data_IF_639459762038
#
_entry.id   IF_639459762038
#
_cell.length_a   1.000
_cell.length_b   1.000
_cell.length_c   1.000
_cell.angle_alpha   90.00
_cell.angle_beta   90.00
_cell.angle_gamma   90.00
#
_symmetry.space_group_name_H-M   'P 1'
#
loop_
_entity.id
_entity.type
_entity.pdbx_description
1 polymer ?
#
# COMPACT_ATOMS: atom_id res chain seq x y z
N UNK A 1 -6.63 -15.99 -15.79
CA UNK A 1 -6.38 -15.30 -14.84
C UNK A 1 -7.61 -14.73 -14.10
N UNK A 2 -6.88 -14.69 -12.47
CA UNK A 2 -7.78 -14.45 -11.64
C UNK A 2 -8.90 -13.22 -11.98
N UNK A 3 -10.58 -13.53 -11.53
CA UNK A 3 -11.23 -12.12 -11.97
C UNK A 3 -11.12 -10.95 -11.15
N UNK A 4 -10.53 -10.94 -9.84
CA UNK A 4 -10.21 -9.90 -9.04
C UNK A 4 -8.72 -9.01 -9.39
N UNK A 5 -8.22 -9.96 -10.08
CA UNK A 5 -6.88 -9.49 -10.57
C UNK A 5 -7.03 -8.56 -11.98
N UNK A 6 -8.09 -9.09 -12.67
CA UNK A 6 -8.38 -8.32 -13.84
C UNK A 6 -9.32 -6.95 -13.96
N UNK A 7 -10.04 -7.04 -12.62
CA UNK A 7 -10.83 -5.72 -12.27
C UNK A 7 -10.27 -4.43 -11.49
N UNK A 8 -9.24 -5.20 -10.66
CA UNK A 8 -7.97 -4.61 -10.41
C UNK A 8 -7.77 -3.63 -11.26
N UNK A 9 -7.05 -4.06 -12.19
CA UNK A 9 -5.89 -3.40 -13.44
C UNK A 9 -7.23 -2.92 -14.09
N UNK A 10 -8.48 -3.28 -14.78
CA UNK A 10 -9.59 -2.18 -15.36
C UNK A 10 -9.65 -1.07 -14.58
N UNK A 11 -10.08 -1.33 -13.23
CA UNK A 11 -10.14 -0.41 -12.59
C UNK A 11 -9.03 0.82 -12.13
N UNK A 12 -8.04 0.17 -12.06
CA UNK A 12 -6.41 1.20 -12.29
C UNK A 12 -6.06 2.04 -13.54
N UNK A 13 -6.34 1.11 -14.73
CA UNK A 13 -6.94 2.08 -16.19
C UNK A 13 -7.96 3.29 -15.84
N UNK A 14 -8.70 3.19 -15.25
CA UNK A 14 -10.30 4.18 -15.06
C UNK A 14 -9.91 5.01 -14.10
N UNK A 15 -8.97 4.76 -12.37
CA UNK A 15 -9.11 5.80 -11.97
C UNK A 15 -7.20 5.70 -11.57
N UNK A 16 -6.31 6.16 -12.04
CA UNK A 16 -4.84 5.84 -12.14
C UNK A 16 -4.79 6.82 -10.81
N UNK A 17 -4.93 7.94 -10.49
CA UNK A 17 -4.74 8.79 -9.47
C UNK A 17 -5.77 8.50 -8.19
N UNK A 18 -6.57 6.98 -8.02
CA UNK A 18 -7.16 6.64 -6.79
C UNK A 18 -6.30 5.94 -5.79
N UNK A 19 -6.08 6.56 -4.59
CA UNK A 19 -5.45 5.77 -3.87
C UNK A 19 -6.24 4.33 -3.26
N UNK A 20 -7.67 4.25 -3.12
CA UNK A 20 -8.10 3.03 -2.78
C UNK A 20 -7.74 1.74 -4.05
N UNK A 21 -8.00 2.22 -5.29
CA UNK A 21 -7.65 1.75 -6.39
C UNK A 21 -6.11 0.78 -6.36
N UNK A 22 -5.20 1.81 -5.73
CA UNK A 22 -3.28 1.12 -5.72
C UNK A 22 -3.47 0.08 -4.51
N UNK A 23 -4.49 0.70 -3.71
CA UNK A 23 -4.51 -0.08 -2.17
C UNK A 23 -5.44 -1.56 -2.74
N UNK A 24 -6.07 -1.67 -3.13
CA UNK A 24 -6.62 -2.89 -3.63
C UNK A 24 -5.83 -3.47 -4.36
N UNK A 25 -5.22 -2.84 -5.70
CA UNK A 25 -3.94 -3.30 -6.15
C UNK A 25 -3.23 -4.19 -5.15
N UNK A 26 -2.46 -3.49 -4.32
CA UNK A 26 -1.48 -3.38 -3.68
C UNK A 26 -1.97 -5.19 -2.89
N UNK A 27 -2.87 -5.04 -2.09
CA UNK A 27 -3.67 -5.68 -1.50
C UNK A 27 -3.57 -6.79 -2.27
N UNK A 28 -4.35 -7.00 -3.40
CA UNK A 28 -4.37 -8.76 -4.49
C UNK A 28 -3.23 -9.06 -4.52
N UNK A 29 -1.92 -8.37 -5.40
CA UNK A 29 -0.81 -8.97 -5.58
C UNK A 29 -0.32 -9.53 -4.95
N UNK A 30 -0.17 -8.95 -3.31
CA UNK A 30 0.46 -9.93 -2.03
C UNK A 30 -0.11 -10.94 -1.80
N UNK A 31 -2.06 -11.08 -1.92
CA UNK A 31 -2.29 -12.13 -1.95
C UNK A 31 -1.83 -13.23 -2.89
N UNK A 32 -1.91 -13.03 -4.76
CA UNK A 32 -1.34 -13.70 -5.38
C UNK A 32 0.14 -14.05 -5.02
N UNK A 33 1.23 -13.74 -4.24
CA UNK A 33 2.71 -13.59 -3.97
C UNK A 33 3.15 -12.60 -4.81
N UNK A 34 3.09 -12.24 -5.42
CA UNK A 34 3.02 -11.17 -6.35
C UNK A 34 3.74 -9.76 -5.35
N UNK A 35 4.80 -10.06 -4.30
CA UNK A 35 5.41 -9.21 -3.37
C UNK A 35 6.19 -7.76 -3.82
N UNK A 36 6.74 -7.97 -5.14
CA UNK A 36 7.29 -6.51 -5.75
C UNK A 36 6.32 -5.72 -6.21
N UNK A 37 5.22 -5.80 -6.97
CA UNK A 37 3.72 -5.44 -7.97
C UNK A 37 2.82 -4.96 -6.78
N UNK A 38 3.15 -5.89 -5.28
CA UNK A 38 1.92 -5.20 -4.17
C UNK A 38 2.69 -3.64 -3.83
N UNK A 39 4.14 -4.14 -3.45
CA UNK A 39 4.76 -3.00 -3.06
C UNK A 39 4.83 -2.01 -3.64
N UNK A 40 5.10 -1.80 -4.90
CA UNK A 40 4.92 -0.66 -6.02
C UNK A 40 3.73 -0.49 -6.19
N UNK A 41 2.15 -0.75 -5.77
CA UNK A 41 1.36 -0.46 -6.04
C UNK A 41 0.72 0.74 -4.25
N UNK A 42 1.70 -0.72 -3.75
CA UNK A 42 1.28 0.76 -2.31
C UNK A 42 1.69 2.02 -1.59
N UNK A 43 3.33 1.89 -2.33
CA UNK A 43 3.91 3.23 -2.63
C UNK A 43 3.41 4.07 -3.34
N UNK A 44 2.48 3.85 -4.33
CA UNK A 44 1.82 4.42 -5.70
C UNK A 44 0.53 4.98 -4.58
N UNK A 45 0.02 4.04 -3.40
CA UNK A 45 -1.15 4.50 -2.85
C UNK A 45 -0.77 5.34 -1.74
N UNK A 46 0.33 5.32 -1.33
CA UNK A 46 1.01 6.63 -0.05
C UNK A 46 1.16 7.59 -0.87
N UNK A 47 1.98 7.48 -2.11
CA UNK A 47 2.23 8.81 -2.89
C UNK A 47 0.70 9.74 -3.30
N UNK A 48 -0.79 8.75 -3.38
CA UNK A 48 -1.85 9.78 -4.23
C UNK A 48 -2.32 10.03 -2.49
N UNK A 49 -2.14 9.51 -1.63
CA UNK A 49 -2.85 9.32 0.03
C UNK A 49 -2.09 8.95 0.87
N UNK A 50 -0.77 10.41 1.48
CA UNK A 50 -0.17 9.76 2.89
C UNK A 50 -1.06 10.02 3.96
N UNK A 51 -2.00 10.53 3.92
CA UNK A 51 -2.62 10.26 5.50
C UNK A 51 -3.45 8.83 5.97
N UNK A 52 -3.75 8.39 4.87
CA UNK A 52 -4.62 7.26 4.90
C UNK A 52 -3.98 5.67 5.64
N UNK A 53 -3.74 6.12 7.04
CA UNK A 53 -2.71 5.12 7.97
C UNK A 53 -3.16 3.74 7.51
N UNK A 54 -4.11 3.45 6.80
CA UNK A 54 -4.39 2.37 6.55
C UNK A 54 -3.48 1.98 5.20
N UNK A 55 -3.39 2.27 4.36
CA UNK A 55 -2.03 1.97 3.37
C UNK A 55 -0.57 2.12 3.80
N UNK A 56 -0.13 2.85 4.91
CA UNK A 56 0.94 2.69 5.62
C UNK A 56 1.30 1.36 6.54
N UNK A 57 -0.16 0.95 7.28
CA UNK A 57 0.06 -0.13 7.60
C UNK A 57 0.10 -1.18 7.27
N UNK A 58 -0.61 -1.31 5.84
CA UNK A 58 -0.77 -2.54 5.01
C UNK A 58 0.49 -2.70 4.36
N UNK A 59 1.73 -1.37 3.87
CA UNK A 59 2.96 -1.49 3.27
C UNK A 59 3.79 -1.97 3.69
N UNK A 60 3.45 -1.66 5.16
CA UNK A 60 4.74 -1.92 6.05
C UNK A 60 4.56 -3.65 6.19
N UNK A 61 3.29 -3.91 6.67
CA UNK A 61 3.21 -4.88 7.24
C UNK A 61 3.53 -6.44 5.55
N UNK A 62 3.52 -5.85 4.21
CA UNK A 62 3.77 -6.66 3.34
C UNK A 62 5.47 -6.57 3.32
N UNK A 63 6.06 -5.28 3.66
CA UNK A 63 7.34 -5.02 3.63
C UNK A 63 7.86 -6.44 4.68
N UNK A 64 7.35 -6.00 5.80
CA UNK A 64 8.21 -7.31 6.76
C UNK A 64 8.12 -8.60 6.29
N UNK A 65 6.81 -9.19 5.76
CA UNK A 65 6.97 -10.15 5.17
C UNK A 65 7.50 -10.88 4.02
N UNK A 66 7.66 -10.22 3.48
CA UNK A 66 8.90 -9.77 2.14
C UNK A 66 10.28 -9.88 2.30
N UNK A 67 10.48 -9.38 4.17
CA UNK A 67 12.14 -9.35 4.24
C UNK A 67 12.55 -7.63 4.41
N UNK A 68 12.05 -7.16 3.67
CA UNK A 68 11.75 -5.23 4.14
C UNK A 68 11.76 -4.63 5.24
N UNK A 69 12.59 -5.48 6.63
CA UNK A 69 11.92 -5.40 7.53
C UNK A 69 12.28 -4.04 8.09
N UNK A 70 13.82 -3.46 8.01
CA UNK A 70 14.05 -2.42 7.80
C UNK A 70 13.35 -1.12 7.75
N UNK A 71 12.57 -0.94 5.91
CA UNK A 71 11.34 -0.35 5.62
C UNK A 71 10.67 -0.26 6.41
N UNK A 72 9.80 -1.14 6.44
CA UNK A 72 8.80 -1.78 7.33
C UNK A 72 8.92 -1.19 9.04
N UNK A 73 10.20 -0.87 9.66
CA UNK A 73 9.87 -0.15 11.11
C UNK A 73 9.98 0.91 10.76
N UNK A 74 10.54 1.32 9.52
CA UNK A 74 10.98 2.75 9.37
C UNK A 74 9.43 3.49 9.02
N UNK A 75 8.63 3.05 8.47
CA UNK A 75 7.38 3.39 7.86
C UNK A 75 6.19 3.57 8.68
N UNK A 76 6.83 2.11 9.75
CA UNK A 76 5.59 2.37 10.92
C UNK A 76 5.98 3.90 11.78
N UNK A 77 7.37 3.75 12.76
CA UNK A 77 7.63 4.65 12.92
C UNK A 77 7.02 6.04 12.36
N UNK A 78 6.89 6.09 11.07
CA UNK A 78 6.42 7.59 10.34
C UNK A 78 4.68 7.45 10.41
N UNK A 79 4.59 6.57 10.90
CA UNK A 79 2.90 6.36 10.98
C UNK A 79 2.60 7.06 12.38
N UNK A 80 3.43 6.18 13.58
CA UNK A 80 3.23 6.82 14.88
C UNK A 80 3.67 8.63 15.25
N UNK A 81 4.26 8.40 13.91
CA UNK A 81 4.77 10.33 14.31
C UNK A 81 4.04 11.63 14.32
N UNK A 82 3.21 10.92 12.85
CA UNK A 82 2.52 11.89 12.10
C UNK A 82 0.91 12.24 12.89
N UNK A 83 0.84 10.97 13.57
CA UNK A 83 -0.44 10.67 14.35
C UNK A 83 -0.57 11.55 15.76
N UNK A 84 0.44 11.73 15.84
CA UNK A 84 1.20 12.35 17.70
C UNK A 84 1.42 13.66 17.34
N UNK A 85 1.19 14.71 16.36
CA UNK A 85 1.90 15.79 15.81
C UNK A 85 0.51 17.10 15.46
N UNK A 86 -0.85 16.40 15.67
CA UNK A 86 -1.78 17.39 15.71
C UNK A 86 -2.82 18.16 16.70
N UNK A 87 -1.96 17.48 17.86
CA UNK A 87 -2.36 18.36 19.24
C UNK A 87 -0.52 19.15 19.95
N UNK A 88 -0.66 20.29 19.15
CA UNK A 88 0.14 21.59 20.39
C UNK A 88 -0.06 22.42 19.73
#
# INVERSE_FOLDING_TARGET
MDKALQMVREAAAAAPDSANVAYARMTLEFLYGRADLAIAAGRQALEINPYQGGITARLAEILYFTGARDEALALARRASTADGTVYR
#
